data_IF_706504980377
#
_entry.id   IF_706504980377
#
_cell.length_a   1.000
_cell.length_b   1.000
_cell.length_c   1.000
_cell.angle_alpha   90.00
_cell.angle_beta   90.00
_cell.angle_gamma   90.00
#
_symmetry.space_group_name_H-M   'P 1'
#
loop_
_entity.id
_entity.type
_entity.pdbx_description
1 polymer ?
#
# COMPACT_ATOMS: atom_id res chain seq x y z
N UNK A 1 47.47 -46.81 37.65
CA UNK A 1 48.19 -45.52 37.83
C UNK A 1 48.42 -45.46 35.84
N UNK A 2 48.05 -44.61 35.17
CA UNK A 2 47.94 -43.45 35.21
C UNK A 2 46.27 -43.38 34.33
N UNK A 3 45.05 -42.90 34.45
CA UNK A 3 44.48 -41.12 34.42
C UNK A 3 45.09 -40.63 33.24
N UNK A 4 43.99 -40.81 31.84
CA UNK A 4 43.75 -39.50 31.02
C UNK A 4 42.81 -39.02 31.31
N UNK A 5 42.23 -37.69 31.74
CA UNK A 5 41.05 -37.16 31.59
C UNK A 5 41.12 -35.71 31.12
N UNK A 6 39.99 -35.44 30.90
CA UNK A 6 39.56 -34.44 30.23
C UNK A 6 39.29 -33.94 28.77
N UNK A 7 38.12 -33.37 28.28
CA UNK A 7 37.09 -32.84 28.81
C UNK A 7 36.15 -32.67 27.55
N UNK A 8 34.55 -32.54 27.17
CA UNK A 8 33.84 -31.99 26.30
C UNK A 8 34.66 -30.69 25.66
N UNK A 9 34.41 -30.39 24.39
CA UNK A 9 34.64 -29.05 23.43
C UNK A 9 33.36 -28.77 23.54
N UNK A 10 33.01 -27.82 23.87
CA UNK A 10 32.10 -27.24 23.60
C UNK A 10 31.58 -27.05 21.96
N UNK A 11 30.41 -27.85 21.74
CA UNK A 11 29.67 -27.22 20.39
C UNK A 11 29.26 -25.98 20.13
N UNK A 12 30.22 -25.28 19.59
CA UNK A 12 29.81 -23.69 19.82
C UNK A 12 29.24 -23.44 18.32
N UNK A 13 27.80 -23.30 18.31
CA UNK A 13 27.10 -22.81 17.11
C UNK A 13 27.78 -21.70 16.64
N UNK A 14 27.60 -21.69 14.91
CA UNK A 14 28.16 -20.66 13.66
C UNK A 14 27.47 -19.54 14.12
N UNK A 15 27.30 -18.26 14.71
CA UNK A 15 26.59 -17.37 14.80
C UNK A 15 25.62 -16.89 13.94
N UNK A 16 24.60 -16.70 14.52
CA UNK A 16 23.90 -15.93 13.03
C UNK A 16 24.10 -15.23 12.16
N UNK A 17 24.72 -15.49 10.71
CA UNK A 17 24.97 -14.68 10.03
C UNK A 17 23.88 -13.82 9.84
N UNK A 18 24.70 -12.73 10.34
CA UNK A 18 23.41 -11.20 10.17
C UNK A 18 23.87 -11.52 8.41
N UNK A 19 22.35 -11.84 8.07
CA UNK A 19 22.17 -11.35 6.60
C UNK A 19 21.94 -10.66 6.28
N UNK A 20 23.10 -9.51 5.91
CA UNK A 20 22.92 -8.40 5.87
C UNK A 20 22.09 -8.70 4.09
N UNK A 21 21.10 -8.37 4.19
CA UNK A 21 20.64 -7.92 2.68
C UNK A 21 21.17 -7.29 1.78
N UNK A 22 21.90 -8.01 0.47
CA UNK A 22 22.94 -7.28 -0.03
C UNK A 22 21.44 -6.33 -0.98
N UNK A 23 21.34 -5.17 -1.08
CA UNK A 23 20.66 -4.84 -1.63
C UNK A 23 21.30 -4.96 -3.34
N UNK A 24 20.54 -5.55 -4.27
CA UNK A 24 20.84 -5.90 -5.19
C UNK A 24 20.61 -4.15 -5.78
N UNK A 25 22.10 -3.80 -6.22
CA UNK A 25 22.11 -2.81 -7.02
C UNK A 25 21.96 -3.25 -7.95
N UNK A 26 20.43 -2.48 -8.75
CA UNK A 26 19.99 -3.04 -10.20
C UNK A 26 21.12 -2.43 -10.90
N UNK A 27 21.33 -2.88 -12.00
CA UNK A 27 22.18 -2.07 -13.11
C UNK A 27 21.29 -1.28 -13.66
N UNK A 28 21.49 0.13 -13.59
CA UNK A 28 20.91 1.53 -14.07
C UNK A 28 21.84 1.35 -15.49
N UNK A 29 21.01 1.09 -16.50
CA UNK A 29 21.41 1.65 -17.88
C UNK A 29 21.33 3.10 -18.07
N UNK A 30 22.64 3.95 -18.15
CA UNK A 30 22.85 4.96 -18.38
C UNK A 30 21.76 5.16 -19.17
N UNK A 31 21.25 4.73 -20.62
CA UNK A 31 20.21 5.54 -21.50
C UNK A 31 19.09 5.50 -20.95
N UNK A 32 18.40 5.05 -19.61
CA UNK A 32 17.42 5.03 -18.91
C UNK A 32 17.32 6.29 -18.45
N UNK A 33 17.13 7.87 -18.49
CA UNK A 33 16.90 8.86 -17.25
C UNK A 33 15.23 8.63 -16.77
N UNK A 34 15.48 9.05 -15.27
CA UNK A 34 14.30 8.62 -15.04
C UNK A 34 13.38 10.32 -14.94
N UNK A 35 12.27 10.14 -15.87
CA UNK A 35 11.89 11.20 -15.99
C UNK A 35 10.05 11.56 -15.37
N UNK A 36 10.10 12.33 -14.00
CA UNK A 36 9.34 12.42 -13.05
C UNK A 36 7.87 13.30 -13.63
N UNK A 37 6.66 13.19 -13.77
CA UNK A 37 6.00 13.93 -14.65
C UNK A 37 4.69 14.78 -12.87
N UNK A 38 4.76 16.51 -13.31
CA UNK A 38 4.12 17.16 -12.12
C UNK A 38 2.87 17.19 -12.40
N UNK A 39 2.17 16.39 -11.69
CA UNK A 39 0.77 16.45 -11.92
C UNK A 39 0.36 17.94 -10.86
N UNK A 40 0.81 18.82 -10.68
CA UNK A 40 0.16 19.87 -9.86
C UNK A 40 -0.72 21.01 -10.85
N UNK A 41 -1.42 21.86 -10.48
CA UNK A 41 -1.45 22.61 -10.68
C UNK A 41 -1.01 23.36 -11.77
N UNK A 42 -1.20 23.59 -12.71
CA UNK A 42 -0.40 24.32 -13.97
C UNK A 42 0.32 24.07 -14.68
N UNK A 43 0.78 22.51 -14.18
CA UNK A 43 1.81 21.81 -14.73
C UNK A 43 1.79 20.73 -15.55
N UNK A 44 2.11 19.30 -15.29
CA UNK A 44 1.62 18.34 -16.62
C UNK A 44 0.31 17.82 -16.86
N UNK A 45 -0.30 17.58 -17.91
CA UNK A 45 -1.75 17.13 -18.03
C UNK A 45 -1.76 15.86 -17.24
N UNK A 46 -2.98 16.67 -16.33
CA UNK A 46 -3.26 15.41 -14.98
C UNK A 46 -3.61 13.88 -15.32
N UNK A 47 -3.54 12.88 -15.01
CA UNK A 47 -3.20 11.48 -15.15
C UNK A 47 -5.53 11.15 -15.12
N UNK A 48 -5.67 10.32 -15.77
CA UNK A 48 -7.07 9.71 -15.26
C UNK A 48 -7.33 9.01 -14.11
N UNK A 49 -8.16 9.44 -13.33
CA UNK A 49 -8.65 9.33 -12.16
C UNK A 49 -10.18 9.12 -12.18
N UNK A 50 -10.53 8.46 -11.11
CA UNK A 50 -11.77 8.14 -10.80
C UNK A 50 -12.42 9.05 -10.43
N UNK A 51 -13.53 9.42 -11.27
CA UNK A 51 -14.84 10.24 -11.74
C UNK A 51 -15.96 9.68 -11.74
N UNK A 52 -16.20 8.79 -10.65
CA UNK A 52 -17.74 7.81 -10.41
C UNK A 52 -18.06 9.20 -9.26
N UNK A 53 -17.86 9.60 -8.45
CA UNK A 53 -18.50 10.94 -7.80
C UNK A 53 -18.80 12.35 -8.60
N UNK A 54 -18.35 12.32 -9.42
CA UNK A 54 -18.47 13.67 -10.37
C UNK A 54 -18.91 13.74 -11.44
N UNK A 55 -19.59 12.01 -11.78
CA UNK A 55 -20.22 11.86 -13.49
C UNK A 55 -21.40 12.29 -13.22
N UNK A 56 -22.52 13.04 -13.77
CA UNK A 56 -24.07 12.87 -14.02
C UNK A 56 -24.23 11.65 -14.13
N UNK A 57 -24.86 11.09 -13.06
CA UNK A 57 -25.42 10.06 -13.28
C UNK A 57 -27.34 9.92 -14.36
N UNK A 58 -27.33 8.82 -14.76
CA UNK A 58 -28.83 8.37 -14.98
C UNK A 58 -29.95 9.12 -14.09
N UNK A 59 -30.79 9.65 -14.35
CA UNK A 59 -31.64 9.61 -13.80
C UNK A 59 -33.00 8.99 -12.79
N UNK A 60 -32.64 8.29 -12.56
CA UNK A 60 -33.19 6.78 -11.98
C UNK A 60 -32.52 6.74 -10.52
N UNK A 61 -31.15 6.53 -11.11
CA UNK A 61 -29.81 6.62 -9.95
C UNK A 61 -29.80 7.58 -8.86
N UNK A 62 -29.99 9.11 -9.42
CA UNK A 62 -30.12 10.37 -8.63
C UNK A 62 -31.69 10.28 -7.68
N UNK A 63 -32.54 9.98 -8.57
CA UNK A 63 -34.03 9.84 -7.91
C UNK A 63 -33.85 8.77 -6.61
N UNK A 64 -33.24 7.73 -6.62
CA UNK A 64 -32.96 6.25 -5.87
C UNK A 64 -31.79 7.22 -4.45
N UNK A 65 -30.82 7.61 -5.15
CA UNK A 65 -29.66 8.04 -4.26
C UNK A 65 -30.84 9.59 -2.97
N UNK A 66 -31.62 10.04 -3.90
CA UNK A 66 -32.34 11.24 -3.11
C UNK A 66 -33.06 10.74 -2.53
N UNK A 67 -34.09 9.44 -2.59
CA UNK A 67 -35.10 9.12 -1.85
C UNK A 67 -33.98 8.63 -0.80
N UNK A 68 -33.23 7.82 -0.59
CA UNK A 68 -32.21 7.17 0.40
C UNK A 68 -32.09 8.35 1.30
N UNK A 69 -31.63 9.21 0.82
CA UNK A 69 -30.65 10.66 1.53
C UNK A 69 -31.89 11.15 2.57
N UNK A 70 -32.94 11.08 1.87
CA UNK A 70 -34.10 11.80 2.44
C UNK A 70 -34.69 10.99 3.97
N UNK A 71 -35.10 9.60 3.53
CA UNK A 71 -35.34 9.09 4.70
C UNK A 71 -34.48 8.86 5.79
N UNK A 72 -33.07 8.75 5.44
CA UNK A 72 -32.12 8.80 6.69
C UNK A 72 -32.03 10.34 7.18
N UNK A 73 -32.36 11.80 6.56
CA UNK A 73 -32.40 12.99 7.07
C UNK A 73 -34.01 13.75 7.51
N UNK A 74 -34.84 13.10 7.42
CA UNK A 74 -36.54 12.93 7.60
C UNK A 74 -35.89 12.08 8.97
N UNK A 75 -36.56 12.36 10.14
CA UNK A 75 -37.55 11.74 11.04
C UNK A 75 -38.62 11.31 10.50
N UNK A 76 -38.78 10.14 10.09
CA UNK A 76 -40.06 9.65 9.74
C UNK A 76 -41.04 9.28 11.22
N UNK A 77 -42.21 10.17 11.05
CA UNK A 77 -43.34 10.16 11.89
C UNK A 77 -44.08 9.16 12.21
N UNK A 78 -43.10 7.94 12.52
CA UNK A 78 -43.94 6.63 12.77
C UNK A 78 -42.90 5.54 12.86
N UNK A 79 -42.00 5.64 13.16
CA UNK A 79 -41.29 4.78 14.38
C UNK A 79 -42.19 4.22 15.53
N UNK A 80 -42.99 3.79 15.56
CA UNK A 80 -43.52 2.71 16.70
C UNK A 80 -42.59 1.76 16.67
#
# INVERSE_FOLDING_TARGET
MPKGKKAKGKKVAPAPAVMKKQEAKKVVNPLFEKRPKNFGIGQDIQPKRDLTRFVKWPRYIRLQRQRAILYKRLKSSSCH
#
